data_IF_299522886784
#
_entry.id   IF_299522886784
#
_cell.length_a   1.000
_cell.length_b   1.000
_cell.length_c   1.000
_cell.angle_alpha   90.00
_cell.angle_beta   90.00
_cell.angle_gamma   90.00
#
_symmetry.space_group_name_H-M   'P 1'
#
loop_
_entity.id
_entity.type
_entity.pdbx_description
1 polymer ?
#
# COMPACT_ATOMS: atom_id res chain seq x y z
N UNK A 1 -37.02 1.81 -1.90
CA UNK A 1 -37.14 0.08 -1.41
C UNK A 1 -36.86 -0.53 -0.02
N UNK A 2 -37.50 -0.37 0.86
CA UNK A 2 -37.60 -0.78 2.25
C UNK A 2 -36.85 -1.95 1.81
N UNK A 3 -35.21 -1.86 2.42
CA UNK A 3 -34.49 -2.82 2.96
C UNK A 3 -34.83 -3.29 4.23
N UNK A 4 -35.70 -4.73 3.77
CA UNK A 4 -36.14 -5.51 5.14
C UNK A 4 -34.58 -5.84 6.29
N UNK A 5 -34.99 -5.91 7.34
CA UNK A 5 -33.90 -5.84 8.43
C UNK A 5 -33.05 -7.67 7.95
N UNK A 6 -31.87 -7.46 8.06
CA UNK A 6 -31.12 -8.79 7.77
C UNK A 6 -31.71 -9.76 8.10
N UNK A 7 -31.96 -11.02 7.72
CA UNK A 7 -32.18 -12.40 8.70
C UNK A 7 -30.92 -12.72 9.22
N UNK A 8 -31.05 -13.26 10.46
CA UNK A 8 -30.11 -13.64 11.47
C UNK A 8 -29.15 -14.75 10.62
N UNK A 9 -29.92 -15.31 10.23
CA UNK A 9 -28.90 -16.19 9.48
C UNK A 9 -28.31 -15.87 8.29
N UNK A 10 -28.66 -15.02 8.00
CA UNK A 10 -27.99 -14.25 6.71
C UNK A 10 -26.42 -13.71 7.21
N UNK A 11 -27.03 -12.91 8.46
CA UNK A 11 -25.71 -12.39 9.41
C UNK A 11 -24.83 -13.60 9.93
N UNK A 12 -25.03 -14.65 10.23
CA UNK A 12 -24.45 -15.82 10.91
C UNK A 12 -23.01 -16.23 9.81
N UNK A 13 -24.13 -16.30 8.22
CA UNK A 13 -23.32 -17.02 7.13
C UNK A 13 -22.18 -15.65 6.76
N UNK A 14 -22.30 -14.56 6.94
CA UNK A 14 -21.00 -13.56 6.89
C UNK A 14 -20.61 -13.45 7.49
N UNK A 15 -20.65 -13.40 8.89
CA UNK A 15 -19.37 -13.65 9.85
C UNK A 15 -18.77 -14.39 9.70
N UNK A 16 -19.65 -15.59 9.63
CA UNK A 16 -17.81 -17.18 9.38
C UNK A 16 -17.05 -16.61 7.99
N UNK A 17 -17.55 -15.96 6.78
CA UNK A 17 -16.83 -15.50 5.51
C UNK A 17 -15.69 -14.34 6.20
N UNK A 18 -16.17 -13.42 6.88
CA UNK A 18 -15.74 -12.36 7.53
C UNK A 18 -14.60 -12.18 8.13
N UNK A 19 -14.90 -13.59 9.52
CA UNK A 19 -13.27 -14.32 10.24
C UNK A 19 -12.79 -15.30 9.74
N UNK A 20 -13.21 -15.97 8.17
CA UNK A 20 -12.23 -17.24 7.78
C UNK A 20 -11.57 -16.18 6.76
N UNK A 21 -11.95 -15.07 6.15
CA UNK A 21 -11.25 -14.12 4.83
C UNK A 21 -10.08 -13.25 5.45
N UNK A 22 -10.97 -12.27 6.18
CA UNK A 22 -10.68 -10.89 6.44
C UNK A 22 -9.45 -11.16 7.28
N UNK A 23 -9.28 -11.89 8.58
CA UNK A 23 -7.82 -11.75 8.94
C UNK A 23 -7.07 -12.48 8.44
N UNK A 24 -6.91 -13.30 7.56
CA UNK A 24 -5.50 -13.92 6.54
C UNK A 24 -5.41 -12.98 5.50
N UNK A 25 -6.25 -12.32 5.12
CA UNK A 25 -6.34 -11.67 3.97
C UNK A 25 -5.39 -10.07 4.77
N UNK A 26 -6.00 -9.90 5.62
CA UNK A 26 -5.23 -8.23 6.34
C UNK A 26 -4.29 -9.16 6.91
N UNK A 27 -3.44 -10.07 6.92
CA UNK A 27 -2.16 -10.40 7.53
C UNK A 27 -1.52 -10.14 6.11
N UNK A 28 -1.59 -10.62 5.08
CA UNK A 28 -1.09 -10.53 3.72
C UNK A 28 -1.08 -9.56 3.56
N UNK A 29 -1.78 -8.18 3.61
CA UNK A 29 -2.07 -6.94 3.09
C UNK A 29 -0.82 -6.27 4.33
N UNK A 30 -1.34 -6.13 5.26
CA UNK A 30 -0.22 -6.15 6.41
C UNK A 30 1.37 -6.28 6.07
N UNK A 31 1.37 -7.57 5.43
CA UNK A 31 3.01 -8.07 5.09
C UNK A 31 3.47 -7.16 3.91
N UNK A 32 2.36 -6.78 2.64
CA UNK A 32 2.90 -6.42 1.32
C UNK A 32 3.24 -4.64 2.17
N UNK A 33 2.77 -4.28 2.84
CA UNK A 33 2.99 -2.95 3.03
C UNK A 33 4.01 -2.78 4.22
N UNK A 34 4.48 -3.66 4.72
CA UNK A 34 5.80 -3.80 5.77
C UNK A 34 6.86 -3.47 4.92
N UNK A 35 6.90 -4.62 3.63
CA UNK A 35 7.82 -4.90 2.09
C UNK A 35 8.07 -3.66 1.49
N UNK A 36 7.03 -2.46 2.12
CA UNK A 36 7.28 -1.46 1.34
C UNK A 36 7.70 -0.08 2.34
N UNK A 37 8.06 -0.33 3.42
CA UNK A 37 8.51 0.42 4.24
C UNK A 37 9.90 0.12 4.62
N UNK A 38 10.22 -1.09 4.19
CA UNK A 38 11.72 -1.33 4.93
C UNK A 38 12.67 -0.90 4.00
N UNK A 39 12.31 -0.83 2.55
CA UNK A 39 13.76 0.08 1.93
C UNK A 39 14.03 1.73 2.17
N UNK A 40 12.95 2.12 3.02
CA UNK A 40 13.25 3.12 3.61
C UNK A 40 14.71 3.26 5.13
N UNK A 41 14.17 1.95 5.80
CA UNK A 41 15.08 1.80 6.66
C UNK A 41 16.40 1.23 5.92
N UNK A 42 16.14 0.38 5.22
CA UNK A 42 17.58 -0.09 4.28
C UNK A 42 18.59 0.64 3.92
N UNK A 43 17.75 1.99 3.36
CA UNK A 43 18.77 3.72 3.28
C UNK A 43 19.23 3.64 3.68
N UNK A 44 19.34 4.15 5.33
CA UNK A 44 19.64 4.49 6.37
C UNK A 44 21.73 3.72 6.57
N UNK A 45 21.61 2.69 5.79
CA UNK A 45 22.92 2.10 5.59
C UNK A 45 23.33 1.44 4.12
N UNK A 46 22.80 1.48 3.25
CA UNK A 46 22.30 0.42 2.06
C UNK A 46 22.80 1.63 1.12
N UNK A 47 23.00 2.84 1.04
CA UNK A 47 23.54 4.07 0.39
C UNK A 47 25.02 3.80 0.64
N UNK A 48 25.47 4.12 1.95
CA UNK A 48 26.93 3.97 1.87
C UNK A 48 27.47 3.00 1.23
N UNK A 49 27.09 1.76 2.23
CA UNK A 49 28.00 0.31 1.36
C UNK A 49 27.74 -0.31 0.05
N UNK A 50 26.87 0.29 -0.41
CA UNK A 50 26.53 0.17 -2.09
C UNK A 50 26.86 1.55 -2.98
N UNK A 51 27.32 2.26 -2.13
CA UNK A 51 28.01 3.72 -3.26
C UNK A 51 26.86 4.38 -4.15
N UNK A 52 25.98 4.41 -3.21
CA UNK A 52 24.36 5.10 -4.62
C UNK A 52 24.43 6.63 -4.01
N UNK A 53 23.64 7.32 -5.10
CA UNK A 53 23.53 8.81 -4.80
C UNK A 53 21.68 8.74 -3.88
N UNK A 54 21.73 10.11 -3.26
CA UNK A 54 20.15 9.76 -2.86
C UNK A 54 19.04 9.71 -4.18
N UNK A 55 19.39 10.38 -5.12
CA UNK A 55 18.87 10.14 -6.42
C UNK A 55 18.82 8.95 -7.14
N UNK A 56 20.13 7.94 -6.93
CA UNK A 56 19.78 6.42 -7.20
C UNK A 56 18.64 6.16 -6.96
N UNK A 57 18.76 6.01 -5.00
CA UNK A 57 17.78 5.63 -4.16
C UNK A 57 16.34 6.05 -4.52
N UNK A 58 16.32 7.42 -4.70
CA UNK A 58 14.98 7.56 -5.25
C UNK A 58 14.56 7.21 -6.15
N UNK A 59 15.14 7.61 -7.58
CA UNK A 59 14.71 6.22 -8.45
C UNK A 59 14.48 4.71 -8.45
N UNK A 60 15.20 4.15 -7.82
CA UNK A 60 15.31 2.80 -7.18
C UNK A 60 13.68 2.59 -6.57
N UNK A 61 13.58 3.37 -5.47
CA UNK A 61 12.49 3.22 -4.56
C UNK A 61 11.06 3.83 -5.59
N UNK A 62 11.35 4.46 -6.59
CA UNK A 62 9.89 4.37 -7.45
C UNK A 62 9.51 3.94 -8.51
N UNK A 63 10.85 3.52 -8.95
CA UNK A 63 10.67 1.98 -10.08
C UNK A 63 9.88 1.02 -10.06
N UNK A 64 9.18 0.61 -8.94
CA UNK A 64 8.72 0.06 -8.44
C UNK A 64 6.88 0.37 -8.55
N UNK A 65 7.13 1.53 -8.72
CA UNK A 65 5.89 1.62 -9.24
C UNK A 65 5.46 1.67 -10.47
N UNK A 66 6.13 1.88 -11.62
CA UNK A 66 6.14 1.57 -12.55
C UNK A 66 6.21 0.13 -13.57
N UNK A 67 6.82 -0.79 -12.86
CA UNK A 67 6.71 -2.00 -12.72
C UNK A 67 4.88 -2.24 -12.62
N UNK A 68 5.00 -2.02 -11.02
CA UNK A 68 3.51 -2.45 -10.83
C UNK A 68 2.22 -2.00 -11.53
N UNK A 69 2.56 -0.58 -12.26
CA UNK A 69 1.34 0.16 -13.42
C UNK A 69 0.99 -0.64 -14.00
N UNK A 70 2.18 -1.32 -14.70
CA UNK A 70 2.19 -1.62 -15.96
C UNK A 70 1.98 -3.05 -15.80
N UNK A 71 1.82 -4.37 -14.68
CA UNK A 71 1.10 -5.21 -14.66
C UNK A 71 0.58 -5.31 -13.93
N UNK A 72 0.04 -4.32 -13.15
CA UNK A 72 -1.51 -4.81 -12.03
C UNK A 72 -2.71 -4.84 -13.39
N UNK A 73 -2.93 -4.60 -14.76
CA UNK A 73 -4.14 -5.24 -15.36
C UNK A 73 -4.17 -6.60 -15.85
N UNK A 74 -2.58 -6.70 -16.18
CA UNK A 74 -2.21 -8.65 -16.83
C UNK A 74 -2.52 -9.09 -15.70
N UNK A 75 -1.95 -9.05 -14.73
CA UNK A 75 -1.78 -9.80 -13.07
C UNK A 75 -3.46 -10.27 -13.13
N UNK A 76 -4.45 -9.31 -13.08
CA UNK A 76 -5.62 -9.36 -12.97
C UNK A 76 -6.50 -9.98 -13.63
N UNK A 77 -6.02 -10.20 -15.20
CA UNK A 77 -6.87 -10.98 -15.84
C UNK A 77 -5.93 -12.16 -15.75
N UNK A 78 -4.83 -12.71 -15.64
CA UNK A 78 -4.22 -13.92 -15.19
C UNK A 78 -5.05 -14.60 -13.54
N UNK A 79 -4.80 -13.55 -12.71
CA UNK A 79 -6.07 -14.07 -12.07
C UNK A 79 -7.35 -14.50 -12.07
N UNK A 80 -7.92 -13.97 -12.70
CA UNK A 80 -9.79 -14.42 -13.61
C UNK A 80 -9.40 -15.71 -13.89
N UNK A 81 -9.13 -16.05 -14.67
CA UNK A 81 -8.29 -17.31 -15.76
C UNK A 81 -7.72 -18.11 -14.63
N UNK A 82 -6.82 -18.08 -14.12
CA UNK A 82 -6.28 -19.10 -13.10
C UNK A 82 -6.76 -19.57 -12.05
N UNK A 83 -7.30 -18.52 -11.08
CA UNK A 83 -8.16 -18.54 -10.01
C UNK A 83 -7.53 -18.01 -9.19
N UNK A 84 -8.00 -17.06 -7.87
CA UNK A 84 -7.57 -16.20 -7.00
C UNK A 84 -6.48 -17.22 -5.93
N UNK A 85 -6.51 -18.13 -5.39
CA UNK A 85 -6.25 -18.92 -4.62
C UNK A 85 -4.91 -18.87 -5.37
N UNK A 86 -4.61 -19.93 -6.41
CA UNK A 86 -3.13 -19.96 -7.07
C UNK A 86 -2.54 -18.78 -7.43
N UNK A 87 -3.10 -17.58 -7.93
CA UNK A 87 -2.67 -16.34 -8.27
C UNK A 87 -2.17 -15.35 -7.32
N UNK A 88 -3.04 -15.45 -5.87
CA UNK A 88 -2.57 -14.75 -4.88
C UNK A 88 -0.95 -15.25 -4.34
N UNK A 89 -1.30 -16.58 -4.45
CA UNK A 89 -0.15 -17.29 -3.74
C UNK A 89 0.78 -17.14 -4.54
N UNK A 90 1.20 -17.15 -5.91
CA UNK A 90 2.03 -16.74 -6.99
C UNK A 90 2.58 -15.50 -6.78
N UNK A 91 1.78 -14.24 -6.36
CA UNK A 91 2.09 -13.23 -6.12
C UNK A 91 2.83 -13.35 -5.22
N UNK A 92 2.22 -12.98 -3.90
CA UNK A 92 3.28 -13.34 -2.68
C UNK A 92 4.54 -14.30 -2.61
N UNK A 93 4.84 -15.42 -3.25
CA UNK A 93 5.72 -15.94 -3.39
C UNK A 93 6.58 -15.29 -4.03
N UNK A 94 6.67 -14.78 -5.21
CA UNK A 94 6.90 -14.33 -6.11
C UNK A 94 8.10 -13.23 -5.62
N UNK A 95 6.89 -11.99 -5.29
CA UNK A 95 7.41 -10.82 -4.62
C UNK A 95 8.18 -11.21 -3.10
N UNK A 96 8.32 -12.00 -2.19
CA UNK A 96 8.86 -12.50 -1.53
C UNK A 96 10.48 -12.70 -1.77
N UNK A 97 10.63 -13.43 -2.84
CA UNK A 97 11.61 -14.09 -3.47
C UNK A 97 12.63 -12.99 -3.83
N UNK A 98 11.91 -11.86 -4.53
CA UNK A 98 12.83 -10.51 -5.11
C UNK A 98 12.76 -9.80 -3.90
N UNK A 99 11.87 -9.34 -3.11
CA UNK A 99 12.51 -8.87 -2.00
C UNK A 99 13.45 -9.02 -1.59
N UNK A 100 13.08 -10.54 -0.63
CA UNK A 100 14.78 -11.66 0.05
C UNK A 100 15.90 -10.66 -0.96
N UNK A 101 15.68 -11.34 -2.61
CA UNK A 101 17.06 -10.99 -3.23
C UNK A 101 17.06 -9.78 -3.27
N UNK A 102 17.14 -8.49 -2.53
CA UNK A 102 17.98 -6.84 -2.60
C UNK A 102 18.70 -7.18 -1.69
N UNK A 103 18.81 -8.18 -0.73
CA UNK A 103 20.07 -8.36 0.07
C UNK A 103 20.93 -8.57 -0.51
N UNK A 104 20.78 -9.21 -1.90
CA UNK A 104 22.08 -9.68 -2.91
C UNK A 104 22.22 -8.94 -3.55
N UNK A 105 22.08 -7.56 -3.11
CA UNK A 105 22.13 -6.29 -4.48
C UNK A 105 23.52 -6.44 -5.32
N UNK A 106 24.52 -6.00 -4.24
CA UNK A 106 26.18 -6.05 -4.34
C UNK A 106 26.38 -7.33 -4.90
N UNK A 107 26.11 -8.12 -4.48
CA UNK A 107 26.76 -10.03 -5.26
C UNK A 107 26.10 -9.89 -6.32
N UNK A 108 24.96 -9.46 -6.97
CA UNK A 108 24.21 -8.84 -8.34
C UNK A 108 25.33 -8.07 -9.20
N UNK A 109 25.51 -7.12 -8.86
CA UNK A 109 26.90 -6.00 -9.02
C UNK A 109 27.91 -6.92 -9.64
N UNK A 110 28.67 -7.37 -8.53
CA UNK A 110 29.80 -7.74 -8.63
C UNK A 110 29.82 -9.25 -9.55
N UNK A 111 28.72 -10.26 -9.98
CA UNK A 111 28.33 -10.87 -10.87
C UNK A 111 28.50 -10.58 -12.01
N UNK A 112 27.37 -9.65 -12.76
CA UNK A 112 27.34 -9.37 -13.67
C UNK A 112 27.93 -8.04 -14.17
N UNK A 113 28.74 -7.65 -13.35
CA UNK A 113 29.70 -6.72 -13.71
C UNK A 113 28.77 -5.07 -14.10
N UNK A 114 27.58 -4.76 -13.49
CA UNK A 114 26.66 -3.47 -13.51
C UNK A 114 26.74 -2.60 -12.36
N UNK A 115 26.68 -1.75 -12.12
CA UNK A 115 26.39 -1.41 -11.30
C UNK A 115 25.45 -1.56 -10.19
N UNK A 116 25.52 -1.04 -8.65
CA UNK A 116 24.75 -1.42 -7.72
C UNK A 116 23.30 -0.59 -8.18
N UNK A 117 23.47 0.32 -8.35
CA UNK A 117 22.31 0.88 -8.43
C UNK A 117 21.50 0.88 -9.52
N UNK A 118 22.32 0.35 -10.63
CA UNK A 118 21.32 -0.49 -12.01
C UNK A 118 21.05 -1.88 -11.64
N UNK A 119 21.56 -2.76 -10.91
CA UNK A 119 21.30 -4.10 -9.58
C UNK A 119 19.57 -3.48 -9.27
N UNK A 120 19.88 -2.86 -8.48
CA UNK A 120 18.91 -1.89 -7.12
C UNK A 120 17.70 -1.74 -8.45
N UNK A 121 17.73 -1.06 -9.30
CA UNK A 121 16.65 -0.38 -10.03
C UNK A 121 16.07 -1.69 -11.11
N UNK A 122 16.83 -2.81 -11.60
CA UNK A 122 16.06 -3.76 -11.91
C UNK A 122 15.27 -4.73 -10.58
N UNK A 123 15.90 -5.17 -9.67
CA UNK A 123 15.71 -5.74 -8.55
C UNK A 123 14.01 -5.01 -8.22
N UNK A 124 13.81 -3.86 -7.92
CA UNK A 124 12.81 -3.46 -7.63
C UNK A 124 11.75 -2.61 -9.02
N UNK A 125 11.83 -3.12 -10.23
CA UNK A 125 11.12 -2.92 -10.96
C UNK A 125 10.44 -4.41 -11.08
N UNK A 126 11.12 -5.38 -10.77
CA UNK A 126 10.84 -6.85 -10.85
C UNK A 126 10.13 -7.28 -9.89
N UNK A 127 10.37 -6.52 -8.62
CA UNK A 127 9.54 -6.52 -7.14
C UNK A 127 7.91 -5.85 -7.66
N UNK A 128 7.99 -4.97 -8.12
CA UNK A 128 6.83 -4.01 -8.85
C UNK A 128 5.89 -5.11 -9.91
N UNK A 129 6.58 -5.76 -10.71
CA UNK A 129 5.57 -6.16 -11.79
C UNK A 129 5.31 -7.41 -10.47
N UNK A 130 6.42 -8.14 -9.70
CA UNK A 130 6.15 -9.56 -8.99
C UNK A 130 4.58 -8.66 -7.90
N UNK A 131 4.63 -8.08 -7.33
CA UNK A 131 3.51 -7.52 -6.38
C UNK A 131 2.42 -7.37 -7.37
N UNK A 132 1.94 -6.57 -8.26
CA UNK A 132 1.48 -6.01 -9.48
C UNK A 132 -0.01 -6.68 -9.15
N UNK A 133 -1.13 -6.12 -8.85
CA UNK A 133 -1.94 -6.82 -9.28
C UNK A 133 -2.92 -7.85 -7.75
N UNK A 134 -1.68 -7.33 -6.99
CA UNK A 134 -2.06 -7.84 -5.32
C UNK A 134 -3.38 -7.60 -5.05
N UNK A 135 -3.60 -6.41 -4.67
CA UNK A 135 -4.84 -5.63 -3.87
C UNK A 135 -6.15 -5.71 -4.73
N UNK A 136 -5.86 -5.00 -6.24
CA UNK A 136 -7.07 -5.17 -7.04
C UNK A 136 -7.51 -6.87 -7.03
N UNK A 137 -6.36 -7.80 -6.99
CA UNK A 137 -6.88 -9.05 -7.39
C UNK A 137 -7.39 -9.36 -5.78
N UNK A 138 -7.19 -9.01 -4.95
CA UNK A 138 -7.88 -8.97 -3.35
C UNK A 138 -9.63 -8.83 -3.19
N UNK A 139 -9.52 -7.56 -3.98
CA UNK A 139 -10.74 -6.99 -4.14
C UNK A 139 -11.85 -7.48 -4.93
N UNK A 140 -10.99 -8.20 -5.98
CA UNK A 140 -12.01 -9.43 -7.02
C UNK A 140 -12.35 -10.41 -6.63
N UNK A 141 -11.21 -10.81 -5.66
CA UNK A 141 -11.75 -12.11 -4.62
C UNK A 141 -12.61 -11.91 -3.97
N UNK A 142 -12.78 -10.77 -2.85
CA UNK A 142 -13.57 -10.29 -2.27
C UNK A 142 -15.43 -10.15 -3.08
N UNK A 143 -15.66 -9.99 -4.56
CA UNK A 143 -16.69 -9.93 -5.25
C UNK A 143 -17.55 -11.05 -5.17
N UNK A 144 -16.37 -12.39 -4.83
CA UNK A 144 -16.90 -13.77 -5.21
C UNK A 144 -17.55 -14.29 -4.26
N UNK A 145 -17.20 -13.05 -2.32
CA UNK A 145 -18.14 -14.04 -1.41
C UNK A 145 -19.17 -12.65 -1.23
N UNK A 146 -19.02 -11.39 -1.33
CA UNK A 146 -19.99 -10.15 -0.87
C UNK A 146 -20.91 -9.62 -2.43
N UNK A 147 -21.53 -9.19 -1.84
CA UNK A 147 -22.28 -8.19 -2.63
C UNK A 147 -21.62 -7.02 -1.98
N UNK A 148 -22.30 -5.58 -3.30
CA UNK A 148 -21.42 -4.27 -3.42
C UNK A 148 -21.40 -3.83 -1.88
N UNK A 149 -22.69 -4.11 -1.29
CA UNK A 149 -23.25 -2.88 -0.13
C UNK A 149 -22.23 -3.86 1.27
N UNK A 150 -21.73 -5.31 1.12
CA UNK A 150 -21.55 -5.56 2.63
C UNK A 150 -19.65 -5.77 2.09
N UNK A 151 -19.08 -5.80 0.62
CA UNK A 151 -17.72 -5.41 0.51
C UNK A 151 -17.14 -4.27 0.81
N UNK A 152 -18.42 -3.25 0.86
CA UNK A 152 -17.52 -1.83 1.22
C UNK A 152 -17.04 -2.10 2.96
N UNK A 153 -17.41 -2.82 3.56
CA UNK A 153 -17.25 -2.88 4.99
C UNK A 153 -16.06 -4.12 4.83
N UNK A 154 -15.70 -4.97 3.99
CA UNK A 154 -14.90 -5.75 4.14
C UNK A 154 -13.61 -5.24 3.81
N UNK A 155 -13.66 -4.51 2.65
CA UNK A 155 -12.46 -3.20 1.86
C UNK A 155 -12.04 -2.19 3.20
N UNK A 156 -12.96 -1.84 3.86
CA UNK A 156 -12.40 -0.64 4.98
C UNK A 156 -11.74 -2.05 6.17
N UNK A 157 -12.03 -2.42 6.00
CA UNK A 157 -11.17 -3.83 7.23
C UNK A 157 -9.65 -4.08 6.84
N UNK A 158 -9.63 -4.26 5.21
CA UNK A 158 -8.83 -4.72 4.91
C UNK A 158 -7.25 -3.55 4.78
N UNK A 159 -7.88 -2.01 4.28
CA UNK A 159 -7.31 -1.11 4.52
C UNK A 159 -6.66 -0.64 6.00
N UNK A 160 -7.43 -0.90 6.63
CA UNK A 160 -7.04 -0.52 8.11
C UNK A 160 -5.36 -1.13 8.96
N UNK A 161 -5.39 -2.98 7.54
CA UNK A 161 -3.99 -3.37 8.02
C UNK A 161 -2.70 -1.99 6.93
N UNK A 162 -2.92 -1.23 6.54
CA UNK A 162 -1.71 -0.47 6.18
C UNK A 162 -1.45 0.63 7.00
N UNK A 163 -1.84 1.34 7.35
CA UNK A 163 -1.68 2.25 8.75
C UNK A 163 -1.00 1.51 9.53
N UNK A 164 -1.67 0.11 10.08
CA UNK A 164 -0.62 -0.84 10.96
C UNK A 164 0.35 -1.58 10.83
N UNK A 165 0.53 -1.59 9.36
CA UNK A 165 1.84 -2.33 9.07
C UNK A 165 2.93 -1.15 9.02
N UNK A 166 2.60 0.03 9.26
CA UNK A 166 3.83 1.41 9.31
C UNK A 166 3.70 1.21 10.71
N UNK A 167 2.89 1.43 11.76
CA UNK A 167 3.14 0.88 13.54
C UNK A 167 3.74 0.21 13.40
N UNK A 168 3.66 -0.92 13.18
CA UNK A 168 4.09 -2.49 13.62
C UNK A 168 5.56 -2.54 12.80
N UNK A 169 5.96 -2.42 11.47
CA UNK A 169 6.84 -2.53 10.98
C UNK A 169 8.17 -1.51 11.31
N UNK A 170 7.55 -0.37 11.52
CA UNK A 170 8.99 0.42 11.76
C UNK A 170 9.66 -0.20 12.44
N UNK A 171 8.90 -0.30 13.91
CA UNK A 171 10.30 -0.89 15.22
C UNK A 171 10.74 -2.42 14.70
N UNK A 172 9.96 -3.00 14.16
CA UNK A 172 10.40 -4.58 13.63
C UNK A 172 11.80 -3.89 12.71
N UNK A 173 11.77 -3.47 11.71
CA UNK A 173 12.55 -2.69 11.21
C UNK A 173 13.55 -2.39 11.72
N UNK A 174 13.89 -1.55 12.93
CA UNK A 174 14.42 -1.15 13.57
C UNK A 174 15.15 -2.01 14.18
N UNK A 175 14.57 -3.06 14.78
CA UNK A 175 14.97 -3.89 16.04
C UNK A 175 15.57 -4.87 14.93
N UNK A 176 15.65 -5.31 13.40
CA UNK A 176 16.40 -6.09 12.68
C UNK A 176 17.82 -5.44 12.71
N UNK A 177 17.69 -4.37 12.46
CA UNK A 177 18.76 -3.73 11.82
C UNK A 177 19.82 -3.37 12.87
N UNK A 178 19.37 -2.88 13.97
CA UNK A 178 20.16 -3.06 15.33
C UNK A 178 20.70 -4.24 15.96
N UNK A 179 19.76 -5.53 15.66
CA UNK A 179 20.35 -6.34 16.28
C UNK A 179 21.25 -7.25 15.60
N UNK A 180 20.64 -7.57 14.09
CA UNK A 180 21.29 -8.22 13.03
C UNK A 180 22.73 -8.08 12.13
N UNK A 181 23.13 -6.73 12.83
CA UNK A 181 24.13 -6.25 11.87
C UNK A 181 25.75 -6.63 12.31
N UNK A 182 26.12 -7.75 11.10
CA UNK A 182 27.44 -8.57 11.38
C UNK A 182 27.27 -9.79 11.26
N UNK A 183 25.94 -10.13 11.73
CA UNK A 183 26.08 -11.31 11.99
C UNK A 183 25.58 -12.24 10.69
N UNK A 184 26.30 -13.58 10.71
CA UNK A 184 26.66 -14.70 9.64
C UNK A 184 27.50 -13.57 8.20
N UNK A 185 27.74 -12.99 8.37
CA UNK A 185 28.68 -12.07 7.40
C UNK A 185 27.63 -11.09 6.35
N UNK A 186 26.33 -11.07 7.08
CA UNK A 186 25.26 -10.05 6.28
C UNK A 186 25.34 -8.74 7.07
N UNK A 187 25.24 -7.73 6.20
CA UNK A 187 25.15 -6.09 7.07
C UNK A 187 23.15 -6.09 7.64
N UNK A 188 23.34 -5.37 8.44
CA UNK A 188 21.93 -4.48 8.99
C UNK A 188 20.81 -5.00 7.83
N UNK A 189 20.65 -4.12 6.81
CA UNK A 189 20.11 -4.23 5.57
C UNK A 189 19.86 -5.14 5.05
N UNK A 190 20.91 -6.09 4.94
CA UNK A 190 20.49 -7.08 4.25
C UNK A 190 19.97 -8.19 5.05
N UNK A 191 19.84 -8.22 6.09
CA UNK A 191 19.27 -8.94 7.15
C UNK A 191 17.91 -8.69 7.42
N UNK A 192 17.34 -7.22 7.28
CA UNK A 192 16.68 -6.70 6.89
C UNK A 192 15.54 -7.13 6.08
N UNK A 193 15.76 -7.19 4.43
CA UNK A 193 15.08 -7.74 3.58
C UNK A 193 15.36 -9.00 3.30
N UNK A 194 15.97 -10.31 3.74
CA UNK A 194 15.78 -11.39 4.65
C UNK A 194 14.97 -11.63 5.43
N UNK A 195 14.88 -11.44 6.58
CA UNK A 195 13.60 -11.58 7.32
C UNK A 195 12.48 -11.12 7.22
N UNK A 196 12.03 -9.89 6.37
CA UNK A 196 10.83 -9.29 6.39
C UNK A 196 10.05 -9.91 4.81
N UNK A 197 11.04 -10.35 4.04
CA UNK A 197 10.51 -11.24 2.95
C UNK A 197 9.95 -12.61 3.13
N UNK A 198 10.79 -12.91 4.37
CA UNK A 198 10.16 -14.92 4.69
C UNK A 198 8.96 -14.38 4.82
N UNK A 199 7.87 -13.97 5.76
CA UNK A 199 6.77 -13.90 6.31
C UNK A 199 5.52 -13.83 4.89
N UNK A 200 6.16 -12.87 3.73
CA UNK A 200 5.21 -12.93 2.56
C UNK A 200 5.12 -14.20 1.49
N UNK A 201 6.77 -15.15 2.08
CA UNK A 201 6.47 -16.63 1.25
C UNK A 201 6.15 -17.38 2.01
N UNK A 202 5.76 -17.25 3.50
CA UNK A 202 5.20 -18.15 4.51
C UNK A 202 3.56 -17.95 4.16
N UNK A 203 3.16 -16.58 4.33
CA UNK A 203 1.78 -16.70 3.57
C UNK A 203 1.37 -16.98 2.55
N UNK A 204 2.33 -16.44 1.62
CA UNK A 204 1.94 -16.87 0.14
C UNK A 204 2.11 -18.65 -0.15
N UNK A 205 2.56 -19.54 0.61
CA UNK A 205 2.62 -20.96 0.67
C UNK A 205 1.21 -21.14 1.41
N UNK A 206 0.99 -20.32 2.39
CA UNK A 206 -0.52 -20.55 3.45
C UNK A 206 -1.82 -20.22 2.51
N UNK A 207 -1.09 -19.54 1.96
CA UNK A 207 -2.54 -18.78 0.71
C UNK A 207 -3.06 -20.29 0.08
N UNK A 208 -2.22 -21.45 -0.34
CA UNK A 208 -2.67 -22.57 -1.18
C UNK A 208 -3.28 -23.52 -0.26
N UNK A 209 -3.34 -23.41 1.04
CA UNK A 209 -3.57 -24.21 2.33
C UNK A 209 -5.36 -23.69 2.29
N UNK A 210 -5.11 -22.69 2.47
CA UNK A 210 -6.02 -22.01 3.52
C UNK A 210 -7.32 -20.95 2.66
N UNK A 211 -6.87 -20.31 1.56
CA UNK A 211 -8.07 -20.00 0.38
C UNK A 211 -8.82 -20.86 -0.31
N UNK A 212 -9.59 -20.49 -1.06
CA UNK A 212 -10.39 -21.66 -1.61
C UNK A 212 -10.71 -20.65 -2.99
N UNK A 213 -10.81 -21.15 -4.45
CA UNK A 213 -11.15 -20.25 -5.36
C UNK A 213 -12.66 -19.60 -5.73
N UNK A 214 -13.51 -19.85 -4.69
CA UNK A 214 -14.78 -19.27 -4.54
C UNK A 214 -15.97 -20.03 -3.44
N UNK A 215 -17.05 -19.98 -3.68
CA UNK A 215 -18.15 -20.40 -2.86
C UNK A 215 -18.20 -21.66 -2.83
N UNK A 216 -18.09 -22.44 -3.62
CA UNK A 216 -18.41 -23.65 -4.79
C UNK A 216 -17.68 -24.96 -3.97
N UNK A 217 -16.00 -24.05 -4.10
CA UNK A 217 -14.96 -24.85 -3.82
C UNK A 217 -14.46 -24.85 -2.10
N UNK A 218 -15.39 -24.07 -1.16
CA UNK A 218 -15.10 -24.29 0.02
C UNK A 218 -15.85 -25.22 0.91
N UNK A 219 -15.10 -26.12 1.56
CA UNK A 219 -15.23 -26.87 2.23
C UNK A 219 -15.62 -26.69 3.90
N UNK A 220 -15.39 -25.70 4.08
CA UNK A 220 -15.95 -24.67 5.36
C UNK A 220 -17.10 -24.39 5.69
N UNK A 221 -18.34 -24.40 4.49
CA UNK A 221 -19.11 -24.09 4.61
C UNK A 221 -20.28 -25.27 4.29
N UNK A 222 -21.67 -25.19 4.85
CA UNK A 222 -22.61 -25.84 4.93
C UNK A 222 -22.99 -25.45 3.36
N UNK A 223 -23.90 -26.84 2.81
CA UNK A 223 -24.53 -26.47 1.35
C UNK A 223 -25.31 -25.22 1.60
N UNK A 224 -26.32 -25.21 2.62
CA UNK A 224 -27.34 -23.88 2.69
C UNK A 224 -27.41 -22.90 3.01
N UNK A 225 -25.92 -22.53 3.00
CA UNK A 225 -24.82 -21.21 3.59
C UNK A 225 -24.63 -20.50 2.17
N UNK A 226 -23.64 -21.81 1.11
CA UNK A 226 -23.16 -21.92 -0.04
C UNK A 226 -24.29 -21.41 -0.99
N UNK A 227 -25.11 -22.04 -0.71
CA UNK A 227 -26.81 -21.63 -1.80
C UNK A 227 -27.21 -19.68 -1.35
N UNK A 228 -27.10 -19.72 -0.17
CA UNK A 228 -27.88 -17.95 0.36
C UNK A 228 -26.85 -17.39 -0.12
N UNK A 229 -25.08 -17.23 -0.25
CA UNK A 229 -24.45 -16.45 -0.50
C UNK A 229 -24.76 -16.20 -2.51
N UNK A 230 -24.71 -17.20 -2.75
CA UNK A 230 -24.93 -17.44 -4.46
C UNK A 230 -26.11 -16.93 -4.77
N UNK A 231 -27.43 -17.02 -4.27
CA UNK A 231 -28.41 -16.50 -4.21
C UNK A 231 -28.63 -14.82 -4.45
N UNK A 232 -27.84 -14.73 -3.50
CA UNK A 232 -27.57 -12.94 -3.55
C UNK A 232 -26.68 -11.76 -4.10
N UNK A 233 -25.46 -12.82 -4.78
CA UNK A 233 -24.92 -13.04 -5.74
C UNK A 233 -25.87 -12.62 -6.89
N UNK A 234 -26.45 -13.95 -7.35
CA UNK A 234 -27.01 -13.26 -8.42
C UNK A 234 -28.10 -12.45 -8.65
N UNK A 235 -28.66 -12.11 -7.52
CA UNK A 235 -29.52 -11.08 -7.74
C UNK A 235 -28.71 -9.31 -7.88
N UNK A 236 -27.76 -9.38 -7.48
CA UNK A 236 -27.11 -7.98 -8.07
C UNK A 236 -26.65 -8.32 -9.17
N UNK A 237 -25.79 -9.25 -9.82
CA UNK A 237 -25.30 -9.09 -11.23
C UNK A 237 -26.51 -8.99 -12.05
N UNK A 238 -27.69 -9.07 -12.37
CA UNK A 238 -28.87 -8.65 -13.06
C UNK A 238 -28.82 -7.45 -13.26
N UNK A 239 -28.28 -6.60 -12.76
CA UNK A 239 -28.36 -5.02 -12.40
C UNK A 239 -26.88 -4.41 -12.97
N UNK A 240 -26.06 -5.05 -13.13
CA UNK A 240 -24.76 -4.09 -13.72
C UNK A 240 -24.94 -3.81 -15.25
N UNK A 241 -24.59 -2.41 -15.67
CA UNK A 241 -24.95 -2.45 -17.09
C UNK A 241 -23.18 -1.87 -17.37
N UNK A 242 -22.84 -2.31 -18.48
CA UNK A 242 -21.82 -1.65 -19.26
C UNK A 242 -22.23 -0.57 -19.83
N UNK A 243 -20.12 0.32 -19.86
CA UNK A 243 -19.96 1.38 -20.25
C UNK A 243 -19.04 1.29 -21.08
N UNK A 244 -19.01 2.60 -22.09
CA UNK A 244 -17.56 2.49 -23.01
C UNK A 244 -16.37 3.48 -22.07
N UNK A 245 -15.31 2.49 -21.85
CA UNK A 245 -14.50 3.46 -21.67
C UNK A 245 -14.16 4.59 -22.04
N UNK A 246 -13.95 4.56 -23.59
CA UNK A 246 -13.30 5.99 -24.13
C UNK A 246 -14.49 7.00 -24.24
N UNK A 247 -15.63 7.01 -23.82
CA UNK A 247 -16.67 7.93 -23.18
C UNK A 247 -15.74 8.51 -21.84
N UNK A 248 -15.42 7.25 -20.70
CA UNK A 248 -14.45 8.01 -19.58
C UNK A 248 -13.27 8.59 -19.72
N UNK A 249 -12.24 8.58 -20.66
CA UNK A 249 -11.41 8.70 -20.64
C UNK A 249 -11.25 10.47 -21.46
N UNK A 250 -12.40 10.66 -22.00
CA UNK A 250 -12.68 12.18 -22.74
C UNK A 250 -12.90 12.91 -21.72
N UNK A 251 -13.80 12.11 -20.50
CA UNK A 251 -14.24 13.26 -19.52
C UNK A 251 -12.79 14.21 -18.64
N UNK A 252 -13.04 15.81 -18.89
CA UNK A 252 -12.13 16.50 -18.15
C UNK A 252 -11.46 15.60 -16.51
N UNK A 253 -13.13 15.53 -15.95
CA UNK A 253 -13.17 15.64 -14.66
C UNK A 253 -12.18 14.16 -13.84
N UNK A 254 -11.95 13.19 -14.67
CA UNK A 254 -11.59 11.85 -14.43
C UNK A 254 -9.90 12.69 -14.47
N UNK A 255 -9.37 13.27 -15.40
CA UNK A 255 -7.82 13.67 -15.06
C UNK A 255 -7.51 14.57 -14.19
N UNK A 256 -8.46 15.59 -13.74
CA UNK A 256 -8.42 16.31 -12.66
C UNK A 256 -8.21 15.89 -11.25
N UNK A 257 -9.21 14.76 -11.58
CA UNK A 257 -8.64 13.14 -10.08
C UNK A 257 -7.63 13.10 -9.94
N UNK A 258 -7.37 12.31 -11.30
CA UNK A 258 -6.28 11.46 -11.84
C UNK A 258 -4.50 12.85 -11.14
N UNK A 259 -4.45 14.47 -11.71
CA UNK A 259 -3.80 14.79 -11.39
C UNK A 259 -3.57 14.74 -9.95
N UNK A 260 -4.92 15.15 -9.35
CA UNK A 260 -5.11 15.83 -7.40
C UNK A 260 -4.56 14.58 -7.11
N UNK A 261 -5.29 13.79 -7.22
CA UNK A 261 -4.24 11.76 -6.27
C UNK A 261 -3.12 12.00 -6.87
N UNK A 262 -2.28 12.08 -7.67
CA UNK A 262 -0.83 11.54 -8.16
C UNK A 262 -0.03 12.52 -7.01
N UNK A 263 -0.29 13.61 -7.14
CA UNK A 263 -0.14 14.72 -6.15
C UNK A 263 0.16 14.37 -4.75
N UNK A 264 -1.29 13.58 -4.01
CA UNK A 264 -0.95 13.00 -2.81
C UNK A 264 -0.42 12.24 -2.46
N UNK A 265 -0.18 11.07 -3.75
CA UNK A 265 0.68 10.03 -3.72
C UNK A 265 2.07 10.32 -3.76
N UNK A 266 2.57 11.33 -4.42
CA UNK A 266 3.36 11.63 -4.13
C UNK A 266 4.29 12.43 -3.40
N UNK A 267 3.25 13.06 -2.32
CA UNK A 267 3.70 13.56 -0.86
C UNK A 267 3.94 12.47 -0.38
N UNK A 268 2.91 11.46 -0.21
CA UNK A 268 2.43 10.65 1.21
C UNK A 268 4.11 9.63 0.40
N UNK A 269 4.17 9.08 -0.27
CA UNK A 269 5.10 8.35 -0.53
C UNK A 269 6.57 8.87 -1.01
N UNK A 270 6.90 10.24 -0.85
CA UNK A 270 7.68 11.22 -0.65
C UNK A 270 8.58 10.73 0.72
N UNK A 271 7.43 11.19 1.78
CA UNK A 271 7.49 11.04 3.29
C UNK A 271 7.55 9.86 3.61
N UNK A 272 7.18 8.64 3.25
CA UNK A 272 6.96 6.96 3.75
C UNK A 272 8.67 6.50 3.63
N UNK A 273 9.44 7.02 2.18
CA UNK A 273 10.55 6.41 1.86
C UNK A 273 11.75 7.47 2.62
N UNK A 274 11.31 8.78 2.54
CA UNK A 274 12.60 9.78 3.51
C UNK A 274 12.38 9.45 4.73
N UNK A 275 11.26 9.23 5.83
CA UNK A 275 11.14 9.77 7.19
C UNK A 275 12.22 9.25 8.44
N UNK A 276 12.59 7.83 7.76
CA UNK A 276 13.61 7.08 8.98
C UNK A 276 14.79 8.01 8.62
N UNK A 277 15.00 8.20 7.38
CA UNK A 277 16.17 9.22 7.26
C UNK A 277 16.36 10.95 7.88
N UNK A 278 15.34 11.43 7.83
CA UNK A 278 14.85 12.90 8.06
C UNK A 278 14.91 12.53 9.87
N UNK A 279 14.49 12.01 10.65
CA UNK A 279 14.53 11.46 11.98
C UNK A 279 16.19 11.18 12.08
N UNK A 280 16.67 10.21 11.37
CA UNK A 280 18.08 10.05 11.76
C UNK A 280 18.80 11.65 11.58
N UNK A 281 18.99 12.50 10.61
CA UNK A 281 19.89 13.29 10.09
C UNK A 281 19.34 14.10 11.35
N UNK A 282 18.27 14.22 12.20
CA UNK A 282 18.04 15.16 13.23
C UNK A 282 18.97 14.89 14.44
N UNK A 283 19.96 13.41 14.34
CA UNK A 283 21.43 12.99 15.39
C UNK A 283 20.24 11.61 15.94
N UNK A 284 19.65 11.09 15.82
CA UNK A 284 18.99 10.00 16.15
C UNK A 284 19.93 8.95 15.82
N UNK A 285 20.79 8.62 16.47
CA UNK A 285 21.34 7.31 16.29
C UNK A 285 20.94 5.88 16.20
N UNK A 286 19.90 5.73 17.45
CA UNK A 286 19.73 4.36 17.57
C UNK A 286 18.76 3.83 16.34
N UNK A 287 18.77 2.94 15.82
CA UNK A 287 17.88 1.99 14.66
C UNK A 287 16.34 1.93 15.04
N UNK A 288 16.25 1.35 16.39
CA UNK A 288 15.56 1.15 17.13
C UNK A 288 14.49 2.23 17.42
N UNK A 289 15.39 3.06 18.18
CA UNK A 289 14.67 5.02 18.82
C UNK A 289 13.82 5.21 17.30
N UNK A 290 14.77 4.97 16.11
CA UNK A 290 14.23 5.40 14.91
C UNK A 290 13.33 5.08 14.19
N UNK A 291 12.87 3.25 14.88
CA UNK A 291 11.51 2.53 14.44
C UNK A 291 9.94 3.23 15.41
N UNK A 292 10.66 3.45 16.47
CA UNK A 292 9.82 3.85 17.44
C UNK A 292 8.96 4.96 17.11
N UNK A 293 10.33 5.82 16.99
CA UNK A 293 9.92 7.38 16.40
C UNK A 293 8.53 7.44 14.97
N UNK A 294 9.17 6.85 14.11
CA UNK A 294 8.70 6.52 12.88
C UNK A 294 7.21 6.20 13.41
N UNK A 295 6.96 4.98 13.83
CA UNK A 295 6.01 4.44 14.57
C UNK A 295 4.57 5.45 14.97
N UNK A 296 5.35 6.07 16.06
CA UNK A 296 4.59 6.92 16.79
C UNK A 296 4.07 8.34 15.70
N UNK A 297 5.12 8.64 15.01
CA UNK A 297 4.65 9.43 13.60
C UNK A 297 3.29 8.85 12.86
N UNK A 298 3.69 7.62 12.39
CA UNK A 298 2.63 7.05 11.77
C UNK A 298 0.72 7.01 12.29
N UNK A 299 0.89 6.47 13.93
CA UNK A 299 0.12 6.38 14.98
C UNK A 299 -0.99 7.64 15.00
N UNK A 300 0.01 8.74 15.29
CA UNK A 300 -0.49 9.86 15.65
C UNK A 300 -1.42 10.67 14.14
N UNK A 301 -0.43 10.24 12.65
CA UNK A 301 -1.37 10.47 11.83
C UNK A 301 -2.37 9.58 11.16
N UNK A 302 -2.86 8.22 11.65
CA UNK A 302 -3.30 8.03 11.23
C UNK A 302 -4.71 8.02 12.09
N UNK A 303 -4.56 8.34 13.66
CA UNK A 303 -5.98 9.36 14.34
C UNK A 303 -5.86 10.00 14.07
N UNK A 304 -5.39 11.34 13.57
CA UNK A 304 -5.62 12.30 13.21
C UNK A 304 -6.72 12.66 11.80
N UNK A 305 -6.17 11.40 11.08
CA UNK A 305 -6.69 10.87 9.50
C UNK A 305 -8.09 10.46 10.13
N UNK A 306 -8.73 9.29 10.81
CA UNK A 306 -9.69 9.18 11.31
C UNK A 306 -10.43 9.88 12.26
N UNK A 307 -9.87 11.08 13.01
CA UNK A 307 -10.99 12.18 14.11
C UNK A 307 -11.40 13.26 12.56
N UNK A 308 -10.49 13.82 11.69
CA UNK A 308 -10.65 15.05 10.93
C UNK A 308 -11.68 14.23 9.66
N UNK A 309 -11.06 13.15 8.90
CA UNK A 309 -12.24 12.41 8.68
C UNK A 309 -13.86 12.59 8.97
N UNK A 310 -13.87 11.95 10.28
CA UNK A 310 -15.09 11.64 10.88
C UNK A 310 -16.05 13.09 11.28
N UNK A 311 -14.96 14.15 11.28
CA UNK A 311 -15.80 15.37 11.46
C UNK A 311 -15.66 16.04 10.57
N UNK A 312 -14.99 16.10 9.00
CA UNK A 312 -15.49 16.99 7.74
C UNK A 312 -16.56 15.81 7.21
N UNK A 313 -17.23 14.49 8.21
CA UNK A 313 -18.19 13.41 7.20
C UNK A 313 -19.53 14.63 8.25
N UNK A 314 -19.04 14.89 9.43
CA UNK A 314 -20.33 15.16 10.59
C UNK A 314 -20.40 16.43 9.97
N UNK A 315 -19.60 17.03 9.44
CA UNK A 315 -20.14 19.05 8.93
C UNK A 315 -20.78 19.04 7.36
N UNK A 316 -20.51 17.53 6.89
CA UNK A 316 -21.10 17.23 5.60
C UNK A 316 -20.01 18.15 4.57
N UNK A 317 -19.00 18.45 5.13
CA UNK A 317 -18.06 19.44 4.56
C UNK A 317 -16.18 18.65 3.98
N UNK A 318 -16.20 17.96 3.05
CA UNK A 318 -15.28 17.61 2.96
C UNK A 318 -13.90 17.92 2.09
N UNK A 319 -14.28 18.89 1.34
CA UNK A 319 -13.56 19.71 0.52
C UNK A 319 -12.68 20.74 0.99
N UNK A 320 -12.79 21.64 2.15
CA UNK A 320 -12.37 22.25 3.10
C UNK A 320 -11.78 21.55 3.44
N UNK A 321 -11.99 20.19 4.51
CA UNK A 321 -10.88 19.57 5.00
C UNK A 321 -10.14 19.15 4.48
N UNK A 322 -9.84 18.29 3.16
CA UNK A 322 -9.17 18.16 2.21
C UNK A 322 -7.89 18.93 2.15
N UNK A 323 -8.25 20.27 1.44
CA UNK A 323 -7.58 21.47 1.29
C UNK A 323 -6.75 21.72 2.08
N UNK A 324 -6.72 22.14 3.35
CA UNK A 324 -6.67 22.59 4.91
C UNK A 324 -5.52 21.48 5.29
N UNK A 325 -5.98 20.04 5.25
CA UNK A 325 -4.98 19.18 5.36
C UNK A 325 -3.83 19.32 4.53
N UNK A 326 -4.03 18.82 3.52
CA UNK A 326 -2.89 19.26 2.21
C UNK A 326 -2.14 20.31 2.28
N UNK A 327 -2.84 21.78 2.61
CA UNK A 327 -1.89 22.79 2.51
C UNK A 327 -1.09 22.76 4.17
N UNK A 328 -1.65 22.40 5.14
CA UNK A 328 -0.93 22.18 6.46
C UNK A 328 -0.03 21.42 6.43
N UNK A 329 0.03 20.67 5.91
CA UNK A 329 0.60 19.30 5.50
C UNK A 329 2.39 19.19 4.66
N UNK A 330 1.83 20.37 3.89
CA UNK A 330 2.61 20.59 2.69
C UNK A 330 3.89 21.84 3.43
N UNK A 331 3.31 22.74 4.25
CA UNK A 331 3.70 23.74 5.14
C UNK A 331 4.49 23.19 6.31
N UNK A 332 4.04 22.15 6.98
CA UNK A 332 4.72 21.25 7.97
C UNK A 332 6.48 20.88 7.55
N UNK A 333 5.63 19.85 5.82
CA UNK A 333 7.09 19.34 5.52
C UNK A 333 8.33 20.33 5.13
N UNK A 334 8.18 21.22 4.88
CA UNK A 334 9.17 22.87 4.52
C UNK A 334 9.38 23.34 5.81
N UNK A 335 8.38 23.20 6.28
CA UNK A 335 8.87 23.47 8.42
C UNK A 335 10.11 22.54 8.53
N UNK A 336 9.80 21.68 8.76
CA UNK A 336 10.96 20.21 9.20
C UNK A 336 12.02 20.36 8.65
N UNK A 337 12.27 21.09 7.58
CA UNK A 337 13.49 21.39 6.91
C UNK A 337 14.05 22.32 7.62
N UNK A 338 13.74 23.53 7.84
CA UNK A 338 13.63 24.81 8.52
C UNK A 338 14.16 24.61 9.84
N UNK A 339 13.70 23.70 10.44
CA UNK A 339 13.86 23.43 11.91
C UNK A 339 14.88 21.80 11.98
N UNK A 340 15.61 21.71 11.23
CA UNK A 340 16.19 19.96 10.95
C UNK A 340 17.23 19.46 12.13
N UNK A 341 17.92 21.00 13.03
CA UNK A 341 18.66 20.64 13.89
C UNK A 341 17.55 20.45 15.23
N UNK A 342 16.08 20.41 15.60
CA UNK A 342 15.70 19.73 16.70
C UNK A 342 14.90 18.77 16.40
N UNK A 343 15.18 17.93 16.92
CA UNK A 343 14.67 16.59 16.60
C UNK A 343 13.17 16.36 17.15
N UNK A 344 12.82 17.45 17.96
CA UNK A 344 11.12 17.10 18.52
C UNK A 344 10.36 18.18 17.39
N UNK A 345 10.98 19.38 16.74
CA UNK A 345 10.08 20.02 16.01
C UNK A 345 10.49 19.58 14.90
N UNK A 346 10.77 18.79 14.22
CA UNK A 346 11.56 17.68 12.85
C UNK A 346 10.24 17.05 12.73
N UNK A 347 10.29 15.97 13.70
CA UNK A 347 9.48 14.81 14.09
C UNK A 347 8.23 15.26 14.27
N UNK A 348 7.59 16.79 14.85
CA UNK A 348 5.87 16.81 15.05
C UNK A 348 5.54 17.41 13.73
N UNK A 349 6.81 18.49 12.95
CA UNK A 349 6.45 18.57 11.60
C UNK A 349 6.04 17.44 10.26
N UNK A 350 6.95 16.61 10.97
CA UNK A 350 7.06 15.58 9.50
C UNK A 350 5.67 14.76 9.96
N UNK A 351 5.36 14.71 11.33
CA UNK A 351 4.03 14.06 11.85
C UNK A 351 3.20 14.66 10.72
N UNK A 352 2.72 15.69 11.04
CA UNK A 352 1.46 17.14 11.12
C UNK A 352 1.31 16.69 9.26
N UNK A 353 2.98 16.77 8.59
CA UNK A 353 3.03 16.59 7.44
C UNK A 353 2.49 15.23 6.38
N UNK A 354 2.60 14.21 7.19
CA UNK A 354 2.12 12.30 6.98
C UNK A 354 0.93 12.66 7.45
N UNK A 355 0.12 13.31 8.15
CA UNK A 355 -1.26 13.17 8.91
C UNK A 355 -1.88 14.41 7.63
N UNK A 356 -1.33 15.00 7.06
CA UNK A 356 -1.98 15.89 6.36
C UNK A 356 -2.26 15.11 4.89
N UNK A 357 -1.19 14.25 4.65
CA UNK A 357 -1.27 13.38 3.58
C UNK A 357 -2.50 12.22 3.76
N UNK A 358 -2.33 11.62 4.98
CA UNK A 358 -3.50 10.36 5.16
C UNK A 358 -4.11 10.95 5.02
N UNK A 359 -4.90 12.22 5.72
CA UNK A 359 -6.36 12.85 5.45
C UNK A 359 -6.43 13.27 4.26
N UNK A 360 -5.92 13.99 3.39
CA UNK A 360 -6.36 14.24 1.86
C UNK A 360 -6.45 13.24 1.21
N UNK A 361 -5.64 12.08 1.40
CA UNK A 361 -5.72 10.74 0.53
C UNK A 361 -7.31 10.17 1.23
N UNK A 362 -7.56 9.94 2.18
CA UNK A 362 -8.71 9.38 2.92
C UNK A 362 -10.17 10.01 2.18
N UNK A 363 -10.05 11.51 2.38
CA UNK A 363 -11.16 12.64 1.92
C UNK A 363 -11.38 12.36 -0.16
N UNK A 364 -10.69 12.15 -0.21
CA UNK A 364 -10.07 12.52 -1.53
C UNK A 364 -11.14 11.16 -2.35
N UNK A 365 -11.02 9.94 -1.98
CA UNK A 365 -11.94 8.81 -2.48
C UNK A 365 -13.50 9.18 -2.37
N UNK A 366 -13.73 10.21 -1.89
CA UNK A 366 -15.24 10.63 -1.37
C UNK A 366 -15.60 11.26 -2.84
N UNK A 367 -15.18 11.91 -3.64
CA UNK A 367 -15.25 12.72 -5.03
C UNK A 367 -15.40 12.35 -5.91
N UNK A 368 -14.98 11.35 -6.38
CA UNK A 368 -14.75 10.61 -7.55
C UNK A 368 -16.20 10.17 -8.06
N UNK A 369 -16.73 9.52 -6.94
CA UNK A 369 -17.82 8.72 -7.03
C UNK A 369 -19.54 9.63 -7.47
N UNK A 370 -19.02 11.33 -6.98
CA UNK A 370 -20.01 11.71 -6.81
C UNK A 370 -20.46 12.68 -8.42
N UNK A 371 -18.95 12.75 -8.68
CA UNK A 371 -18.99 13.39 -10.30
C UNK A 371 -18.81 12.35 -11.52
N UNK A 372 -18.76 11.54 -11.16
CA UNK A 372 -18.30 9.62 -12.37
C UNK A 372 -19.65 9.33 -12.12
N UNK A 373 -20.96 9.71 -13.00
CA UNK A 373 -21.96 9.00 -13.13
C UNK A 373 -22.29 7.27 -13.94
N UNK A 374 -22.71 7.21 -13.13
CA UNK A 374 -23.37 5.30 -13.70
C UNK A 374 -22.26 4.53 -13.38
N UNK A 375 -21.99 3.13 -14.38
CA UNK A 375 -21.54 2.26 -13.96
C UNK A 375 -20.17 2.58 -14.61
N UNK A 376 -19.78 3.80 -15.58
CA UNK A 376 -18.40 4.15 -15.55
C UNK A 376 -17.72 4.62 -14.20
N UNK A 377 -18.32 4.37 -13.09
CA UNK A 377 -17.60 4.98 -12.07
C UNK A 377 -16.30 4.05 -11.73
N UNK A 378 -16.73 2.69 -11.30
CA UNK A 378 -15.79 1.44 -11.22
C UNK A 378 -14.17 2.10 -11.96
N UNK A 379 -14.52 1.64 -13.08
CA UNK A 379 -13.58 1.73 -14.03
C UNK A 379 -12.83 3.28 -13.99
N UNK A 380 -13.43 4.50 -14.11
CA UNK A 380 -12.63 5.59 -13.49
C UNK A 380 -12.27 5.44 -12.31
N UNK A 381 -12.82 5.11 -11.10
CA UNK A 381 -11.98 4.88 -9.72
C UNK A 381 -10.57 3.83 -9.72
N UNK A 382 -10.45 3.17 -11.08
CA UNK A 382 -9.67 2.28 -11.13
C UNK A 382 -8.66 2.91 -12.47
N UNK A 383 -8.73 3.58 -12.82
CA UNK A 383 -7.82 4.61 -14.05
C UNK A 383 -7.50 5.58 -12.86
N UNK A 384 -7.84 6.48 -11.87
CA UNK A 384 -7.55 7.37 -10.91
C UNK A 384 -6.30 6.86 -10.13
N UNK A 385 -7.04 5.72 -9.88
CA UNK A 385 -5.96 4.58 -9.00
C UNK A 385 -4.51 4.49 -9.73
N UNK A 386 -4.62 4.02 -10.90
CA UNK A 386 -3.19 3.27 -11.12
C UNK A 386 -2.38 4.27 -11.60
N UNK A 387 -3.18 5.29 -12.60
CA UNK A 387 -2.24 6.69 -13.11
C UNK A 387 -1.81 7.02 -11.76
N UNK A 388 -2.75 7.52 -10.88
CA UNK A 388 -2.38 8.60 -9.54
C UNK A 388 -1.36 7.79 -8.91
N UNK A 389 -1.36 6.41 -8.95
CA UNK A 389 -0.19 5.48 -8.29
C UNK A 389 1.22 5.76 -8.42
N UNK A 390 1.28 6.24 -9.92
CA UNK A 390 2.62 6.68 -10.34
C UNK A 390 3.15 7.86 -9.75
N UNK A 391 2.68 8.40 -8.93
CA UNK A 391 3.28 9.23 -8.02
C UNK A 391 3.93 8.96 -7.02
N UNK A 392 3.68 7.55 -6.51
CA UNK A 392 4.89 7.00 -5.76
C UNK A 392 6.32 7.14 -6.50
N UNK A 393 6.38 7.26 -8.04
CA UNK A 393 7.49 6.89 -8.95
C UNK A 393 8.35 8.76 -8.30
N UNK A 394 7.61 9.37 -9.29
CA UNK A 394 7.75 10.81 -9.07
C UNK A 394 7.78 11.51 -7.82
N UNK A 395 7.46 11.16 -6.99
CA UNK A 395 7.83 11.82 -5.39
C UNK A 395 9.51 11.42 -4.53
N UNK A 396 9.50 9.94 -4.50
CA UNK A 396 10.77 9.36 -4.39
C UNK A 396 12.16 10.14 -5.01
N UNK A 397 11.70 9.80 -6.12
CA UNK A 397 12.64 10.33 -7.36
C UNK A 397 13.31 11.71 -7.11
N UNK A 398 11.86 12.74 -7.30
CA UNK A 398 12.21 14.35 -7.10
C UNK A 398 12.76 14.56 -5.74
N UNK A 399 12.56 13.91 -4.64
CA UNK A 399 13.11 14.26 -3.61
C UNK A 399 14.66 14.04 -3.25
N UNK A 400 15.13 12.56 -3.68
CA UNK A 400 16.42 11.98 -4.33
C UNK A 400 17.26 13.16 -4.91
N UNK A 401 16.81 13.67 -5.93
CA UNK A 401 17.07 13.84 -7.15
C UNK A 401 17.48 15.73 -6.34
N UNK A 402 16.52 16.29 -5.44
CA UNK A 402 16.88 17.41 -5.18
C UNK A 402 17.70 17.53 -4.15
N UNK A 403 18.26 16.54 -3.12
CA UNK A 403 19.04 15.54 -2.17
C UNK A 403 20.41 15.95 -2.86
N UNK A 404 20.72 15.70 -3.51
CA UNK A 404 21.94 15.10 -4.44
C UNK A 404 22.32 17.04 -5.22
N UNK A 405 21.28 17.50 -5.56
CA UNK A 405 21.43 18.92 -5.74
C UNK A 405 22.12 20.61 -4.83
N UNK A 406 21.18 19.96 -3.52
CA UNK A 406 21.18 21.06 -2.38
C UNK A 406 22.32 20.28 -1.33
#
# INVERSE_FOLDING_TARGET
>A
MTTAAPDEAEERVYAKVTWRLLPFLGACYLIAYLDRVNVGFAKLHMLTDLKMSEAAYGFGAGVFFVGYFLFEVPSNLALHRIGARFWIARIMVTWGLVSGSMAFTGTFAALTGLGADTVFYWLRFLLGIAEAGFFPGVLLYLNYWYPSHRQSRAVALLLAAQPLSFVIGAPISGAIMQGFGGTGGFTDWQWLFLLEAAPAIVLGIGVLFYLTNGIDDSAWLAEGDKRLLKDRLALEAKTKHDYSLRVLLSTKALWIFTAIYLLIVMGVYGINFWLPSIIQKTGVRSLLSIGWITAFSYLVSAVLAVVISRRAERRNEKRWHAAAAAAIGGTCLALSAAFSDSTWLTVAFVTLASAGGLVSMALFWSFPGSILMGAGVAAGLAAINSVGNLGGFFGPYLLGALTDWL
#
